data_IF_938716957170
#
_entry.id   IF_938716957170
#
_cell.length_a   1.000
_cell.length_b   1.000
_cell.length_c   1.000
_cell.angle_alpha   90.00
_cell.angle_beta   90.00
_cell.angle_gamma   90.00
#
_symmetry.space_group_name_H-M   'P 1'
#
loop_
_entity.id
_entity.type
_entity.pdbx_description
1 polymer ?
#
# COMPACT_ATOMS: atom_id res chain seq x y z
N UNK A 1 16.40 9.19 -26.60
CA UNK A 1 15.26 9.22 -27.32
C UNK A 1 14.19 9.38 -26.44
N UNK A 2 13.13 10.22 -26.29
CA UNK A 2 12.08 10.47 -25.89
C UNK A 2 10.64 9.51 -25.80
N UNK A 3 10.69 8.61 -24.70
CA UNK A 3 9.40 7.58 -25.38
C UNK A 3 8.42 8.35 -25.39
N UNK A 4 7.63 8.18 -25.95
CA UNK A 4 6.41 8.59 -26.45
C UNK A 4 5.58 7.49 -25.77
N UNK A 5 5.09 7.87 -24.58
CA UNK A 5 4.24 7.53 -23.76
C UNK A 5 2.53 7.17 -24.60
N UNK A 6 2.34 6.40 -25.12
CA UNK A 6 0.91 6.15 -25.81
C UNK A 6 0.13 5.83 -24.47
N UNK A 7 -1.12 6.98 -24.67
CA UNK A 7 -2.23 6.58 -23.80
C UNK A 7 -2.06 5.43 -23.04
N UNK A 8 -1.71 4.70 -22.08
CA UNK A 8 -1.74 3.50 -20.76
C UNK A 8 -2.89 4.22 -19.82
N UNK A 9 -4.36 3.78 -20.58
CA UNK A 9 -5.67 4.34 -19.82
C UNK A 9 -5.30 3.83 -18.23
N UNK A 10 -4.89 4.51 -16.92
CA UNK A 10 -4.39 3.62 -15.32
C UNK A 10 -5.82 3.60 -15.64
N UNK A 11 -6.45 2.16 -15.11
CA UNK A 11 -8.34 2.22 -14.97
C UNK A 11 -8.19 2.22 -13.44
N UNK A 12 -6.87 2.06 -12.35
CA UNK A 12 -7.51 1.99 -11.64
C UNK A 12 -7.45 3.48 -10.43
N UNK A 13 -6.52 4.04 -11.56
CA UNK A 13 -5.86 5.84 -11.43
C UNK A 13 -7.25 6.35 -11.51
N UNK A 14 -8.43 5.98 -12.88
CA UNK A 14 -9.49 6.91 -12.95
C UNK A 14 -10.36 6.53 -12.37
N UNK A 15 -10.33 5.03 -11.47
CA UNK A 15 -12.13 4.80 -11.03
C UNK A 15 -11.54 5.81 -9.81
N UNK A 16 -10.31 5.59 -9.29
CA UNK A 16 -10.24 6.12 -7.69
C UNK A 16 -10.60 7.35 -8.01
N UNK A 17 -10.18 8.11 -9.11
CA UNK A 17 -10.69 9.98 -9.19
C UNK A 17 -12.23 9.91 -9.21
N UNK A 18 -13.11 8.70 -9.73
CA UNK A 18 -14.54 8.84 -9.72
C UNK A 18 -14.94 8.59 -8.32
N UNK A 19 -14.32 7.52 -7.30
CA UNK A 19 -14.48 7.68 -6.27
C UNK A 19 -14.46 8.68 -5.24
N UNK A 20 -13.64 9.34 -5.44
CA UNK A 20 -13.30 10.14 -4.49
C UNK A 20 -14.09 11.74 -4.91
N UNK A 21 -14.39 11.96 -6.48
CA UNK A 21 -15.75 12.50 -6.88
C UNK A 21 -17.07 12.57 -6.35
N UNK A 22 -17.50 11.06 -6.91
CA UNK A 22 -18.75 10.39 -5.66
C UNK A 22 -18.53 10.49 -4.49
N UNK A 23 -17.89 11.25 -4.04
CA UNK A 23 -17.66 11.03 -1.81
C UNK A 23 -17.52 12.46 -1.86
N UNK A 24 -16.82 13.38 -2.60
CA UNK A 24 -16.63 14.58 -2.90
C UNK A 24 -15.42 14.93 -1.79
N UNK A 25 -14.38 14.21 -2.20
CA UNK A 25 -12.88 14.31 -1.37
C UNK A 25 -12.61 15.05 -1.84
N UNK A 26 -11.72 16.15 -0.87
CA UNK A 26 -10.79 17.02 -1.35
C UNK A 26 -9.26 16.48 -1.23
N UNK A 27 -8.73 15.97 -2.14
CA UNK A 27 -7.44 15.45 -2.82
C UNK A 27 -6.22 15.93 -3.08
N UNK A 28 -4.81 15.82 -2.97
CA UNK A 28 -3.76 16.44 -3.47
C UNK A 28 -3.29 15.41 -4.11
N UNK A 29 -2.65 15.41 -5.88
CA UNK A 29 -1.78 15.03 -6.71
C UNK A 29 -0.54 15.09 -6.27
N UNK A 30 0.32 14.40 -6.49
CA UNK A 30 1.81 14.91 -6.39
C UNK A 30 2.39 13.81 -7.42
N UNK A 31 3.00 14.60 -8.38
CA UNK A 31 3.67 14.07 -9.55
C UNK A 31 5.21 13.66 -9.12
N UNK A 32 5.88 12.50 -9.00
CA UNK A 32 7.22 12.10 -8.85
C UNK A 32 8.23 10.92 -9.54
N UNK A 33 9.58 10.73 -9.81
CA UNK A 33 9.76 9.76 -10.33
C UNK A 33 9.75 8.48 -9.66
N UNK A 34 9.95 7.56 -10.22
CA UNK A 34 9.39 6.28 -9.46
C UNK A 34 10.46 6.10 -8.43
N UNK A 35 10.27 5.69 -7.22
CA UNK A 35 11.23 5.58 -6.23
C UNK A 35 10.88 4.14 -5.50
N UNK A 36 11.84 3.40 -5.42
CA UNK A 36 11.34 1.91 -4.40
C UNK A 36 11.65 1.88 -2.83
N UNK A 37 12.47 2.83 -2.75
CA UNK A 37 13.16 3.11 -1.24
C UNK A 37 12.25 4.42 -0.60
N UNK A 38 11.65 3.44 0.98
CA UNK A 38 10.35 4.33 1.72
C UNK A 38 10.71 5.61 2.21
N UNK A 39 11.65 5.78 2.62
CA UNK A 39 12.67 6.86 3.20
C UNK A 39 12.72 7.93 1.82
N UNK A 40 13.29 7.95 0.79
CA UNK A 40 13.68 8.74 -0.14
C UNK A 40 12.27 9.25 -1.16
N UNK A 41 10.96 7.93 -1.42
CA UNK A 41 10.00 8.25 -1.90
C UNK A 41 9.32 9.10 -0.58
N UNK A 42 9.40 9.40 0.57
CA UNK A 42 8.96 10.12 1.93
C UNK A 42 9.59 11.38 1.82
N UNK A 43 10.50 11.74 1.58
CA UNK A 43 11.20 12.61 0.91
C UNK A 43 10.79 13.86 -0.39
N UNK A 44 10.48 12.48 -1.48
CA UNK A 44 10.01 12.94 -2.57
C UNK A 44 8.86 13.93 -2.18
N UNK A 45 8.11 13.19 -1.30
CA UNK A 45 6.84 13.36 -1.86
C UNK A 45 6.20 15.02 -0.73
N UNK A 46 7.27 14.92 0.33
CA UNK A 46 7.41 15.94 1.73
C UNK A 46 6.18 15.23 2.72
N UNK A 47 6.33 14.13 2.75
CA UNK A 47 5.31 13.54 3.86
C UNK A 47 6.43 12.40 4.57
N UNK A 48 6.13 12.24 6.22
CA UNK A 48 6.64 11.05 7.01
C UNK A 48 5.93 9.44 6.30
N UNK A 49 6.82 8.45 6.56
CA UNK A 49 6.53 7.10 6.45
C UNK A 49 5.41 6.79 6.94
N UNK A 50 5.42 7.10 8.16
CA UNK A 50 3.87 6.62 9.12
C UNK A 50 2.51 7.29 8.46
N UNK A 51 3.17 7.95 7.56
CA UNK A 51 1.53 8.84 6.88
C UNK A 51 1.32 7.89 5.19
N UNK A 52 2.53 6.93 5.00
CA UNK A 52 2.10 6.25 3.82
C UNK A 52 1.34 5.27 4.12
N UNK A 53 0.18 4.90 3.55
CA UNK A 53 -0.72 4.06 3.19
C UNK A 53 -0.05 2.46 2.07
N UNK A 54 0.61 2.05 2.64
CA UNK A 54 0.75 0.76 1.78
C UNK A 54 -0.12 -0.08 1.65
N UNK A 55 -0.36 -0.49 0.83
CA UNK A 55 -1.07 -2.03 -0.08
C UNK A 55 -0.54 -2.44 -0.73
N UNK A 56 -1.42 -4.65 -0.25
CA UNK A 56 -0.76 -5.77 -0.63
C UNK A 56 -1.74 -6.65 -0.64
N UNK A 57 -1.49 -7.12 -1.59
CA UNK A 57 -2.39 -8.29 -1.65
C UNK A 57 -2.09 -9.73 -1.23
N UNK A 58 -2.83 -10.21 0.42
CA UNK A 58 -2.56 -11.57 0.51
C UNK A 58 -3.56 -12.52 -0.01
N UNK A 59 -2.87 -13.73 0.07
CA UNK A 59 -3.28 -14.86 -0.52
C UNK A 59 -3.46 -16.23 0.92
N UNK A 60 -5.08 -16.09 1.08
CA UNK A 60 -5.23 -17.21 2.19
C UNK A 60 -5.85 -18.18 1.72
N UNK A 61 -5.30 -18.91 2.37
CA UNK A 61 -6.20 -20.32 2.21
C UNK A 61 -7.23 -21.27 3.38
N UNK A 62 -8.15 -21.38 2.96
CA UNK A 62 -9.26 -21.92 4.52
C UNK A 62 -10.27 -22.42 3.84
N UNK A 63 -10.12 -23.75 4.16
CA UNK A 63 -10.98 -25.07 3.79
C UNK A 63 -10.63 -25.46 2.06
N UNK A 64 -9.34 -25.19 1.63
CA UNK A 64 -8.43 -26.00 0.46
C UNK A 64 -9.07 -24.37 -0.34
N UNK A 65 -9.88 -23.81 -0.23
CA UNK A 65 -10.28 -22.43 -1.20
C UNK A 65 -9.21 -21.32 -0.74
N UNK A 66 -9.22 -20.62 -1.99
CA UNK A 66 -8.39 -19.56 -1.84
C UNK A 66 -9.16 -17.92 -1.59
N UNK A 67 -9.29 -17.64 -0.80
CA UNK A 67 -9.55 -16.00 -0.44
C UNK A 67 -8.16 -14.78 -0.38
N UNK A 68 -8.77 -14.12 -1.14
CA UNK A 68 -7.90 -12.76 -0.95
C UNK A 68 -8.27 -11.55 -0.24
N UNK A 69 -6.89 -11.08 0.58
CA UNK A 69 -7.41 -9.91 0.95
C UNK A 69 -6.61 -8.23 0.63
N UNK A 70 -6.92 -7.32 0.91
CA UNK A 70 -6.00 -6.08 0.56
C UNK A 70 -5.93 -5.66 1.87
N UNK A 71 -4.30 -5.59 2.48
CA UNK A 71 -3.96 -5.60 3.41
C UNK A 71 -3.30 -3.97 3.38
N UNK A 72 -4.22 -2.61 4.08
CA UNK A 72 -3.10 -1.42 4.32
C UNK A 72 -3.06 -1.35 5.61
N UNK A 73 -1.91 -0.52 5.94
CA UNK A 73 -1.17 -0.32 6.91
C UNK A 73 -0.28 0.53 6.82
N UNK A 74 0.14 1.17 7.75
CA UNK A 74 1.27 2.51 7.78
C UNK A 74 2.67 2.19 7.10
N UNK A 75 3.38 3.11 6.37
CA UNK A 75 4.97 2.88 5.37
C UNK A 75 5.78 2.37 6.33
N UNK A 76 5.89 2.90 7.55
CA UNK A 76 6.58 2.56 8.81
C UNK A 76 6.40 0.93 9.30
N UNK A 77 5.26 0.40 8.85
CA UNK A 77 5.09 -1.02 9.53
C UNK A 77 5.48 -1.85 8.73
N UNK A 78 5.52 -3.19 8.96
CA UNK A 78 5.50 -4.31 8.44
C UNK A 78 4.44 -5.17 8.81
N UNK A 79 3.55 -5.77 7.47
CA UNK A 79 2.82 -6.82 8.05
C UNK A 79 2.93 -7.54 8.60
N UNK A 80 2.38 -8.17 9.69
CA UNK A 80 1.89 -9.28 10.70
C UNK A 80 1.10 -10.38 9.98
N UNK A 81 1.74 -10.99 8.85
CA UNK A 81 1.12 -12.52 8.33
C UNK A 81 0.35 -13.30 9.32
N UNK A 82 1.21 -13.62 10.51
CA UNK A 82 0.47 -14.06 11.49
C UNK A 82 -0.36 -14.16 12.12
N UNK A 83 -0.61 -13.10 12.55
CA UNK A 83 -2.11 -11.88 13.56
C UNK A 83 -3.14 -12.04 12.25
N UNK A 84 -3.10 -11.93 10.82
CA UNK A 84 -4.14 -11.78 9.53
C UNK A 84 -4.57 -13.81 9.61
N UNK A 85 -3.14 -14.57 9.43
CA UNK A 85 -3.53 -15.94 9.11
C UNK A 85 -4.92 -16.36 10.60
N UNK A 86 -4.55 -15.78 11.80
CA UNK A 86 -5.28 -16.07 12.84
C UNK A 86 -6.63 -15.57 13.03
N UNK A 87 -6.66 -14.42 12.33
CA UNK A 87 -7.84 -13.39 12.23
C UNK A 87 -8.84 -13.91 11.69
N UNK A 88 -8.45 -14.40 10.42
CA UNK A 88 -9.36 -15.12 8.98
C UNK A 88 -9.01 -16.74 9.02
N UNK A 89 -8.83 -16.89 10.28
CA UNK A 89 -8.86 -18.56 10.23
C UNK A 89 -8.38 -19.52 9.27
N UNK A 90 -7.12 -18.86 8.67
CA UNK A 90 -6.42 -19.44 7.70
C UNK A 90 -5.55 -20.69 7.89
N UNK A 91 -5.80 -21.84 7.18
CA UNK A 91 -4.72 -23.14 7.13
C UNK A 91 -3.11 -22.43 6.25
N UNK A 92 -3.49 -21.26 5.56
CA UNK A 92 -1.91 -20.90 5.27
C UNK A 92 -2.66 -19.52 4.63
N UNK A 93 -0.92 -18.56 4.82
CA UNK A 93 -1.24 -17.08 4.73
C UNK A 93 -0.29 -16.77 3.72
N UNK A 94 0.09 -16.08 2.50
CA UNK A 94 0.98 -15.83 1.93
C UNK A 94 0.88 -14.74 0.91
N UNK A 95 2.15 -14.13 0.67
CA UNK A 95 1.41 -12.54 -0.30
C UNK A 95 1.25 -13.66 -1.28
N UNK A 96 -0.15 -13.13 -2.37
CA UNK A 96 -0.10 -13.06 -3.17
C UNK A 96 0.80 -13.17 -4.47
N UNK A 97 0.29 -13.65 -5.55
CA UNK A 97 1.90 -14.40 -6.81
C UNK A 97 1.29 -13.16 -7.36
N UNK A 98 2.60 -12.30 -8.25
CA UNK A 98 2.24 -11.06 -8.98
C UNK A 98 1.16 -11.62 -10.14
N UNK A 99 0.59 -12.58 -10.76
CA UNK A 99 -0.34 -12.67 -11.91
C UNK A 99 -1.01 -12.05 -10.80
N UNK A 100 -1.65 -12.97 -9.78
CA UNK A 100 -2.84 -12.99 -9.04
C UNK A 100 -3.28 -11.41 -8.82
N UNK A 101 -2.21 -10.83 -7.90
CA UNK A 101 -2.38 -9.68 -7.39
C UNK A 101 -2.44 -8.41 -8.79
N UNK A 102 -1.99 -8.61 -10.17
CA UNK A 102 -2.12 -7.81 -10.88
C UNK A 102 -3.65 -7.55 -11.81
N UNK A 103 -4.28 -9.11 -11.75
CA UNK A 103 -5.25 -9.52 -12.11
C UNK A 103 -6.59 -9.09 -11.27
N UNK A 104 -6.40 -8.82 -9.94
CA UNK A 104 -7.42 -8.70 -8.50
C UNK A 104 -6.74 -6.88 -8.44
N UNK A 105 -5.90 -6.69 -8.69
CA UNK A 105 -5.43 -4.99 -8.68
C UNK A 105 -5.35 -4.05 -9.82
N UNK A 106 -5.42 -4.27 -11.17
CA UNK A 106 -5.23 -4.07 -12.24
C UNK A 106 -3.68 -2.69 -11.81
N UNK A 107 -2.69 -3.27 -11.19
CA UNK A 107 -1.31 -2.52 -10.72
C UNK A 107 -0.18 -3.22 -10.29
N UNK A 108 0.92 -2.24 -11.01
CA UNK A 108 2.10 -3.14 -10.18
C UNK A 108 2.20 -3.07 -9.35
N UNK A 109 3.02 -3.85 -8.03
CA UNK A 109 3.57 -3.78 -6.63
C UNK A 109 3.92 -2.56 -6.71
N UNK A 110 3.42 -2.01 -5.03
CA UNK A 110 3.51 -0.16 -5.10
C UNK A 110 3.09 0.19 -5.60
N UNK A 111 2.55 0.75 -6.57
CA UNK A 111 1.31 1.06 -7.54
C UNK A 111 -0.41 1.16 -6.51
N UNK A 112 -0.52 0.01 -5.82
CA UNK A 112 -1.74 -0.36 -5.74
C UNK A 112 -2.32 0.57 -4.04
N UNK A 113 -3.76 1.22 -4.87
CA UNK A 113 -3.86 2.02 -3.67
C UNK A 113 -4.63 1.86 -2.42
N UNK A 114 -4.67 2.14 -1.55
CA UNK A 114 -5.66 1.64 -0.22
C UNK A 114 -7.17 1.26 -0.45
N UNK A 115 -7.94 1.05 -1.23
CA UNK A 115 -8.88 0.65 -2.07
C UNK A 115 -8.86 -0.50 -2.73
N UNK A 116 -9.90 -1.17 -2.94
CA UNK A 116 -10.52 -2.31 -3.97
C UNK A 116 -11.30 -1.80 -4.90
N UNK A 117 -11.16 -2.29 -5.71
CA UNK A 117 -12.48 -1.84 -6.84
C UNK A 117 -12.77 -3.66 -7.20
N UNK A 118 -12.03 -4.94 -7.04
CA UNK A 118 -12.66 -6.13 -6.95
C UNK A 118 -13.79 -7.17 -5.54
N UNK A 119 -14.44 -7.54 -6.46
CA UNK A 119 -15.56 -8.31 -4.80
C UNK A 119 -14.90 -9.27 -4.72
N UNK A 120 -14.07 -10.15 -5.69
CA UNK A 120 -12.83 -11.04 -4.40
C UNK A 120 -11.99 -10.66 -4.19
N UNK A 121 -11.66 -9.50 -3.89
CA UNK A 121 -10.48 -8.80 -2.66
C UNK A 121 -11.12 -7.89 -1.60
N UNK A 122 -11.39 -8.39 -0.27
CA UNK A 122 -11.66 -8.09 0.59
C UNK A 122 -10.63 -7.10 1.48
N UNK A 123 -11.11 -6.26 2.04
CA UNK A 123 -9.90 -5.45 2.94
C UNK A 123 -10.24 -5.52 4.52
N UNK A 124 -8.95 -5.25 4.94
CA UNK A 124 -8.40 -5.48 6.28
C UNK A 124 -7.37 -4.13 6.59
N UNK A 125 -7.19 -3.51 7.07
CA UNK A 125 -6.56 -2.03 7.41
C UNK A 125 -6.51 -2.31 8.92
N UNK A 126 -4.88 -1.86 9.35
CA UNK A 126 -4.59 -1.36 10.43
C UNK A 126 -5.13 -0.01 10.77
N UNK A 127 -5.68 -0.10 12.33
CA UNK A 127 -6.34 1.15 12.38
C UNK A 127 -5.12 2.19 12.57
N UNK A 128 -3.56 1.88 13.14
CA UNK A 128 -2.96 2.93 13.17
C UNK A 128 -2.63 3.87 11.90
N UNK A 129 -3.17 3.45 10.69
CA UNK A 129 -3.66 4.33 9.92
C UNK A 129 -4.02 6.14 9.99
N UNK A 130 -5.26 5.85 10.84
CA UNK A 130 -5.81 6.83 11.66
C UNK A 130 -5.27 7.66 12.18
N UNK A 131 -4.21 7.10 13.07
CA UNK A 131 -2.84 8.22 13.85
C UNK A 131 -2.66 9.41 13.18
N UNK A 132 -2.16 9.65 11.61
CA UNK A 132 -2.19 10.35 10.58
C UNK A 132 -3.36 11.27 10.22
N UNK A 133 -3.35 12.65 10.33
CA UNK A 133 -4.33 13.42 9.73
C UNK A 133 -4.75 13.18 8.19
N UNK A 134 -3.56 12.79 7.63
CA UNK A 134 -3.77 12.78 6.51
C UNK A 134 -2.66 11.42 5.81
N UNK A 135 -3.40 11.14 4.45
CA UNK A 135 -2.54 9.54 4.07
C UNK A 135 -1.93 9.84 2.86
N UNK A 136 -0.99 9.10 2.96
CA UNK A 136 -0.39 9.49 1.37
C UNK A 136 -0.17 8.07 0.52
N UNK A 137 -0.82 7.69 -0.81
CA UNK A 137 -0.68 6.65 -1.50
C UNK A 137 -0.12 6.86 -3.02
N UNK A 138 0.30 5.27 -3.17
CA UNK A 138 0.08 5.76 -5.11
C UNK A 138 -0.93 5.16 -5.82
N UNK A 139 -1.47 5.48 -6.30
CA UNK A 139 -3.05 5.62 -7.33
C UNK A 139 -2.52 5.08 -8.70
N UNK A 140 -2.44 3.32 -8.57
CA UNK A 140 -2.51 2.98 -10.09
C UNK A 140 -0.98 2.79 -10.62
N UNK A 141 -0.32 4.06 -10.56
CA UNK A 141 0.59 4.55 -10.99
C UNK A 141 1.98 4.33 -9.97
N UNK A 142 3.08 4.79 -10.27
CA UNK A 142 4.14 4.36 -9.78
C UNK A 142 5.10 6.01 -9.17
N UNK A 143 4.65 6.70 -10.19
CA UNK A 143 5.07 7.81 -10.75
C UNK A 143 3.33 9.26 -9.85
N UNK A 144 2.96 8.70 -9.59
CA UNK A 144 1.71 9.57 -8.61
C UNK A 144 1.41 8.93 -7.92
N UNK A 145 1.19 9.87 -6.86
CA UNK A 145 0.67 9.77 -5.40
C UNK A 145 -0.28 10.64 -5.29
N UNK A 146 -1.14 10.22 -4.15
CA UNK A 146 -2.73 10.75 -3.72
C UNK A 146 -2.33 10.92 -2.09
N UNK A 147 -2.78 12.19 -1.99
CA UNK A 147 -2.96 13.08 -0.34
C UNK A 147 -4.60 12.54 -0.24
N UNK A 148 -5.03 12.25 0.98
CA UNK A 148 -6.58 12.69 1.73
C UNK A 148 -6.70 12.23 2.92
N UNK A 149 -7.01 13.01 3.70
CA UNK A 149 -7.56 12.71 4.86
C UNK A 149 -8.06 11.61 5.50
N UNK A 150 -7.34 11.20 6.48
CA UNK A 150 -7.68 10.06 6.69
C UNK A 150 -9.45 9.75 7.35
N UNK A 151 -10.10 11.03 7.69
CA UNK A 151 -11.14 11.16 8.04
C UNK A 151 -12.21 10.63 6.79
N UNK A 152 -11.87 11.50 5.35
CA UNK A 152 -12.46 11.00 4.24
C UNK A 152 -12.46 9.12 3.83
N UNK A 153 -11.02 8.86 3.88
CA UNK A 153 -10.44 7.35 3.76
C UNK A 153 -11.48 6.91 4.74
N UNK A 154 -11.35 6.73 6.05
CA UNK A 154 -12.58 5.87 6.91
C UNK A 154 -14.06 6.23 6.17
N UNK A 155 -14.48 7.32 6.37
CA UNK A 155 -15.97 7.57 5.55
C UNK A 155 -15.92 6.81 4.96
N UNK A 156 -15.42 6.57 2.98
CA UNK A 156 -15.09 6.10 1.37
C UNK A 156 -15.83 4.41 2.07
N UNK A 157 -14.60 4.23 3.03
CA UNK A 157 -14.32 2.42 3.48
C UNK A 157 -15.88 2.35 4.08
N UNK A 158 -16.18 2.99 5.18
CA UNK A 158 -17.42 2.71 5.87
C UNK A 158 -18.89 2.41 5.15
N UNK A 159 -18.80 3.26 3.88
CA UNK A 159 -19.95 3.84 2.81
C UNK A 159 -19.73 2.81 1.59
N UNK A 160 -18.80 2.90 0.79
CA UNK A 160 -18.61 2.14 -0.87
C UNK A 160 -19.04 0.65 -0.86
N UNK A 161 -18.38 -0.15 0.25
CA UNK A 161 -18.73 -1.85 -0.26
C UNK A 161 -19.88 -2.77 0.59
N UNK A 162 -20.26 -3.50 0.24
CA UNK A 162 -21.14 -3.98 0.48
C UNK A 162 -20.91 -4.78 2.25
N UNK A 163 -19.23 -5.93 1.71
CA UNK A 163 -18.85 -6.20 3.01
C UNK A 163 -18.25 -5.37 3.65
N UNK A 164 -18.01 -4.51 4.54
CA UNK A 164 -17.19 -4.04 5.86
C UNK A 164 -15.92 -4.10 6.08
N UNK A 165 -14.99 -3.41 5.56
CA UNK A 165 -13.61 -3.33 5.87
C UNK A 165 -13.40 -3.91 7.40
N UNK A 166 -12.84 -4.98 7.37
CA UNK A 166 -12.19 -5.21 8.59
C UNK A 166 -11.01 -4.07 9.28
N UNK A 167 -11.30 -3.96 10.42
CA UNK A 167 -10.20 -2.99 11.52
C UNK A 167 -9.89 -3.42 12.44
N UNK A 168 -8.59 -4.20 12.16
CA UNK A 168 -7.50 -4.41 12.80
C UNK A 168 -6.09 -4.19 13.34
N UNK A 169 -6.06 -4.69 14.13
CA UNK A 169 -4.01 -4.32 14.56
C UNK A 169 -3.09 -5.41 13.98
N UNK A 170 -2.76 -5.71 12.72
CA UNK A 170 -2.02 -6.47 11.92
C UNK A 170 -0.54 -6.16 11.39
N UNK A 171 0.02 -5.18 12.28
CA UNK A 171 1.55 -4.89 11.84
C UNK A 171 2.42 -4.25 12.98
N UNK A 172 3.56 -4.44 12.77
CA UNK A 172 4.51 -4.08 13.43
C UNK A 172 5.52 -3.20 13.50
N UNK A 173 5.90 -2.17 14.18
CA UNK A 173 6.86 -0.90 13.87
C UNK A 173 8.06 -1.30 13.17
N UNK A 174 8.71 -0.83 12.53
CA UNK A 174 10.20 -1.07 11.65
C UNK A 174 10.68 -0.26 13.15
N UNK A 175 11.51 -0.96 13.82
CA UNK A 175 12.91 -0.07 14.88
C UNK A 175 13.64 -0.13 13.68
N UNK A 176 14.42 0.43 13.35
CA UNK A 176 15.43 1.45 12.42
C UNK A 176 16.30 0.80 12.83
N UNK A 177 17.28 -0.70 12.78
CA UNK A 177 18.86 -0.71 13.50
C UNK A 177 19.52 -0.42 12.58
N UNK A 178 20.07 0.97 13.39
CA UNK A 178 20.88 1.92 12.92
C UNK A 178 22.41 1.09 12.67
N UNK A 179 22.76 0.05 11.64
CA UNK A 179 23.93 0.39 11.57
C UNK A 179 24.91 1.14 10.92
N UNK A 180 26.35 1.73 12.12
CA UNK A 180 26.74 2.55 11.23
C UNK A 180 27.76 1.62 10.64
N UNK A 181 27.70 2.23 9.42
CA UNK A 181 29.06 1.68 8.61
C UNK A 181 30.25 1.94 8.76
N UNK A 182 31.02 1.37 9.46
CA UNK A 182 32.39 1.50 9.87
C UNK A 182 33.07 2.14 9.25
N UNK A 183 34.07 3.18 9.00
CA UNK A 183 34.94 3.45 8.17
C UNK A 183 35.68 2.42 8.54
N UNK A 184 36.30 1.63 7.27
CA UNK A 184 37.84 1.00 6.94
C UNK A 184 38.18 1.12 5.96
N UNK A 185 38.73 2.34 5.71
CA UNK A 185 39.94 2.51 4.69
C UNK A 185 40.43 2.37 5.57
N UNK A 186 41.38 0.93 5.28
CA UNK A 186 43.12 0.77 5.77
C UNK A 186 43.40 -0.38 5.12
N UNK A 187 44.42 -0.28 4.20
CA UNK A 187 45.50 -0.53 4.36
C UNK A 187 45.59 -2.50 3.85
N UNK A 188 45.79 -2.11 1.90
CA UNK A 188 46.54 -3.82 2.23
C UNK A 188 47.62 -3.43 1.16
N UNK A 189 48.61 -3.17 1.10
CA UNK A 189 49.77 -3.47 0.83
C UNK A 189 50.35 -4.63 0.51
N UNK A 190 50.86 -5.25 -0.34
CA UNK A 190 51.62 -5.85 0.10
C UNK A 190 50.91 -7.55 -1.44
N UNK A 191 51.25 -7.49 -2.81
CA UNK A 191 52.74 -8.12 -3.21
C UNK A 191 52.72 -7.38 -4.30
#
# INVERSE_FOLDING_TARGET
MKKNYINETYVTYETLKNLFNKYLVNYKEVEHVHEGRSEQIAEIRGSRKEQAAKAMVVDAVIQQDHKYYLIVLPGSNKIDLESIREFVKADKISFAKTKIMRRLTNCDSGAIPPFSFNEDLNIIVDPKIYKNEEIVFNAGRLDRSIYISSKDYRRILENEYQEKPIVIEISISQVETNFSEGNDSQQLKLE
#
